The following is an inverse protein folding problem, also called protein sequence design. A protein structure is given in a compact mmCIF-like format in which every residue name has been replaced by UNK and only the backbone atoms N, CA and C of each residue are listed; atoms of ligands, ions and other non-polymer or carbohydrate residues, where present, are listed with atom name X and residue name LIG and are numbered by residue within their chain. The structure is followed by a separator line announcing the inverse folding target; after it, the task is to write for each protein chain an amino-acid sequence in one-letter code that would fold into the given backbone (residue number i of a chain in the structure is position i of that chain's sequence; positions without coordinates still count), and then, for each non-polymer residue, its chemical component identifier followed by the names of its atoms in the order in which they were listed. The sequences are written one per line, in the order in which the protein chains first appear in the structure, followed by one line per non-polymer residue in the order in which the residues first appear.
data_IF_303400930768
#
_entry.id   IF_303400930768
#
_cell.length_a   1.000
_cell.length_b   1.000
_cell.length_c   1.000
_cell.angle_alpha   90.00
_cell.angle_beta   90.00
_cell.angle_gamma   90.00
#
_symmetry.space_group_name_H-M   'P 1'
#
loop_
_entity.id
_entity.type
_entity.pdbx_description
1 polymer ?
#
# COMPACT_ATOMS: atom_id res chain seq x y z
N UNK A 1 -0.09 -7.91 -39.19
CA UNK A 1 -0.92 -7.09 -37.78
C UNK A 1 0.21 -7.68 -36.73
N UNK A 2 0.73 -6.23 -36.06
CA UNK A 2 2.32 -6.20 -35.51
C UNK A 2 1.30 -6.61 -33.71
N UNK A 3 1.53 -7.64 -32.96
CA UNK A 3 0.95 -7.31 -31.51
C UNK A 3 2.17 -6.41 -30.30
N UNK A 4 1.49 -5.29 -30.54
CA UNK A 4 2.36 -4.74 -29.63
C UNK A 4 2.17 -5.03 -28.45
N UNK A 5 3.37 -5.66 -27.78
CA UNK A 5 3.19 -6.06 -26.20
C UNK A 5 3.75 -4.64 -25.54
N UNK A 6 3.10 -4.60 -24.47
CA UNK A 6 3.00 -2.99 -23.50
C UNK A 6 3.42 -4.07 -22.57
N UNK A 7 4.82 -3.56 -22.17
CA UNK A 7 6.06 -4.00 -21.26
C UNK A 7 5.14 -2.90 -19.94
N UNK A 8 4.41 -2.99 -19.19
CA UNK A 8 4.23 -2.55 -17.63
C UNK A 8 5.72 -2.58 -16.43
N UNK A 9 6.49 -1.83 -16.99
CA UNK A 9 7.52 -1.99 -15.97
C UNK A 9 7.48 -1.85 -14.56
N UNK A 10 7.28 -2.83 -14.01
CA UNK A 10 7.10 -2.81 -12.66
C UNK A 10 8.22 -2.17 -11.67
N UNK A 11 8.10 -0.81 -11.97
CA UNK A 11 9.32 -0.33 -10.87
C UNK A 11 9.77 -0.79 -9.44
N UNK A 12 10.66 -1.86 -9.68
CA UNK A 12 10.90 -2.53 -8.15
C UNK A 12 12.07 -1.12 -7.40
N UNK A 13 11.63 -0.25 -6.82
CA UNK A 13 12.45 0.35 -6.35
C UNK A 13 12.89 -0.64 -5.10
N UNK A 14 14.50 -1.13 -5.00
CA UNK A 14 14.97 -1.89 -4.25
C UNK A 14 15.44 -0.67 -3.16
N UNK A 15 14.65 -0.99 -2.29
CA UNK A 15 15.23 0.26 -1.13
C UNK A 15 16.34 -0.63 -0.79
N UNK A 16 17.69 -0.43 -0.56
CA UNK A 16 18.92 -0.81 -0.01
C UNK A 16 18.65 -0.24 1.34
N UNK A 17 18.71 -1.26 2.43
CA UNK A 17 18.44 -0.91 3.91
C UNK A 17 19.67 -0.96 4.05
N UNK A 18 20.13 0.28 4.63
CA UNK A 18 21.57 1.07 5.25
C UNK A 18 21.41 0.66 6.46
N UNK A 19 22.22 -0.61 6.82
CA UNK A 19 22.23 -1.12 8.30
C UNK A 19 22.91 -0.64 9.06
N UNK A 20 22.64 0.28 9.98
CA UNK A 20 22.95 1.07 10.84
C UNK A 20 23.29 0.42 12.25
N UNK A 21 24.80 0.08 12.27
CA UNK A 21 24.83 -0.50 13.93
C UNK A 21 24.98 0.82 14.75
N UNK A 22 24.43 0.00 16.26
CA UNK A 22 24.40 0.64 17.58
C UNK A 22 26.36 0.78 18.09
N UNK A 23 26.74 1.79 18.40
CA UNK A 23 27.85 1.49 18.96
C UNK A 23 27.81 2.55 20.05
N UNK A 24 27.87 1.13 21.57
CA UNK A 24 28.09 1.80 23.07
C UNK A 24 29.68 2.02 23.53
N UNK A 25 29.39 3.70 23.84
CA UNK A 25 30.70 4.20 24.00
C UNK A 25 30.87 3.75 25.68
N UNK A 26 32.16 4.22 25.68
CA UNK A 26 32.42 3.67 27.43
C UNK A 26 31.86 4.40 28.49
N UNK A 27 31.26 5.91 28.28
CA UNK A 27 30.53 6.72 29.26
C UNK A 27 29.30 6.72 29.02
N UNK A 28 28.66 5.43 28.20
CA UNK A 28 27.42 4.93 28.48
C UNK A 28 26.45 5.55 27.03
N UNK A 29 27.47 6.40 26.05
CA UNK A 29 27.15 7.32 24.73
C UNK A 29 25.82 6.23 24.25
N UNK A 30 24.82 6.31 23.51
CA UNK A 30 24.86 5.29 22.16
C UNK A 30 24.72 5.74 20.76
N UNK A 31 25.76 5.60 20.03
CA UNK A 31 25.52 6.52 18.36
C UNK A 31 25.05 5.37 17.53
N UNK A 32 24.22 5.67 16.50
CA UNK A 32 23.65 5.44 15.81
C UNK A 32 24.75 5.77 14.08
N UNK A 33 25.07 4.91 13.74
CA UNK A 33 25.54 4.74 12.30
C UNK A 33 26.03 3.85 11.71
N UNK A 34 26.42 4.17 10.29
CA UNK A 34 27.07 2.69 9.65
C UNK A 34 28.42 2.75 9.80
N UNK A 35 29.03 1.80 10.58
CA UNK A 35 31.03 1.96 10.78
C UNK A 35 31.74 1.86 9.25
N UNK A 36 32.49 2.70 9.36
CA UNK A 36 33.32 2.82 7.83
C UNK A 36 34.61 2.09 7.94
N UNK A 37 35.33 2.42 8.93
CA UNK A 37 36.60 1.46 9.39
C UNK A 37 36.57 1.16 10.69
N UNK A 38 37.44 0.32 11.65
CA UNK A 38 37.43 -0.57 12.39
C UNK A 38 38.61 -1.04 12.61
N UNK A 39 39.39 -0.61 13.30
CA UNK A 39 40.68 -1.61 13.56
C UNK A 39 41.39 -0.83 14.99
N UNK A 40 42.66 -1.51 15.40
CA UNK A 40 42.80 -1.30 16.61
C UNK A 40 43.16 -0.21 17.12
N UNK A 41 42.79 0.82 16.67
CA UNK A 41 43.45 2.30 17.25
C UNK A 41 42.12 3.45 16.91
N UNK A 42 41.38 3.07 16.06
CA UNK A 42 40.29 3.85 15.62
C UNK A 42 38.98 3.27 15.11
N UNK A 43 37.75 3.46 15.76
CA UNK A 43 36.41 2.87 14.95
C UNK A 43 36.13 4.54 14.30
N UNK A 44 35.81 4.47 12.49
CA UNK A 44 34.97 6.14 12.08
C UNK A 44 33.20 5.17 11.81
N UNK A 45 32.40 6.10 11.94
CA UNK A 45 31.31 5.85 12.27
C UNK A 45 30.67 6.97 11.24
N UNK A 46 29.74 6.83 10.17
CA UNK A 46 29.14 7.93 9.40
C UNK A 46 27.43 7.74 9.87
N UNK A 47 26.76 8.98 10.76
CA UNK A 47 25.58 9.11 10.98
C UNK A 47 24.65 9.06 9.62
N UNK A 48 23.89 9.16 9.91
CA UNK A 48 22.59 9.32 8.70
C UNK A 48 21.91 10.43 8.11
N UNK A 49 23.07 11.54 8.68
CA UNK A 49 23.68 13.00 8.13
C UNK A 49 24.61 12.86 6.95
N UNK A 50 25.67 11.87 6.96
CA UNK A 50 26.36 11.55 6.22
C UNK A 50 27.77 11.94 6.56
N UNK A 51 27.62 12.55 8.39
CA UNK A 51 28.67 13.19 9.13
C UNK A 51 29.67 12.28 9.38
N UNK A 52 31.16 11.88 9.52
CA UNK A 52 31.78 10.97 9.79
C UNK A 52 32.30 11.41 11.04
N UNK A 53 32.35 10.64 12.15
CA UNK A 53 32.73 10.72 13.70
C UNK A 53 34.14 9.77 13.83
N UNK A 54 34.92 10.42 14.58
CA UNK A 54 36.32 9.15 14.80
C UNK A 54 36.47 8.98 16.18
N UNK A 55 36.26 7.37 16.85
CA UNK A 55 36.55 7.27 18.43
C UNK A 55 37.74 6.36 18.15
N UNK A 56 38.08 7.02 19.43
CA UNK A 56 39.47 5.73 19.97
C UNK A 56 38.78 4.52 20.10
N UNK A 57 39.60 3.38 19.72
CA UNK A 57 39.08 2.05 19.71
C UNK A 57 38.92 1.33 21.06
N UNK A 58 39.83 1.86 22.15
CA UNK A 58 38.95 1.64 23.41
C UNK A 58 38.29 2.68 24.17
N UNK A 59 37.66 3.50 23.70
CA UNK A 59 36.23 3.91 24.13
C UNK A 59 35.26 3.69 23.38
N UNK A 60 35.03 2.78 22.72
CA UNK A 60 33.92 1.57 21.95
C UNK A 60 33.54 0.42 22.99
N UNK A 61 32.59 0.22 23.66
CA UNK A 61 32.89 -0.83 24.48
C UNK A 61 31.85 -2.26 23.59
N UNK A 62 31.21 -2.13 22.37
CA UNK A 62 30.83 -2.52 21.93
C UNK A 62 29.84 -1.91 19.84
N UNK A 63 30.11 -2.85 19.50
CA UNK A 63 29.64 -2.41 18.04
C UNK A 63 28.39 -3.82 17.94
N UNK A 64 27.21 -3.25 18.04
CA UNK A 64 25.84 -4.04 17.94
C UNK A 64 25.09 -3.79 16.31
N UNK A 65 25.50 -4.89 15.46
CA UNK A 65 24.70 -4.98 14.14
C UNK A 65 22.93 -5.37 14.65
N UNK A 66 21.96 -4.27 14.10
CA UNK A 66 21.16 -4.59 14.62
C UNK A 66 20.05 -5.91 14.11
N UNK A 67 20.93 -7.31 14.38
CA UNK A 67 20.22 -8.32 13.59
C UNK A 67 20.52 -9.30 14.96
N UNK A 68 21.40 -9.11 16.17
CA UNK A 68 22.15 -10.20 16.83
C UNK A 68 20.95 -9.68 18.27
N UNK A 69 20.00 -10.16 18.18
CA UNK A 69 19.22 -10.04 19.65
C UNK A 69 19.86 -11.41 20.36
N UNK A 70 20.61 -11.19 21.06
CA UNK A 70 21.53 -12.32 22.47
C UNK A 70 20.78 -11.77 23.50
N UNK A 71 19.62 -12.74 24.04
CA UNK A 71 19.43 -12.15 25.70
C UNK A 71 20.36 -12.16 26.48
N UNK A 72 20.60 -10.71 26.92
CA UNK A 72 21.12 -10.56 28.62
C UNK A 72 20.01 -9.34 28.71
N UNK A 73 19.33 -9.85 30.19
CA UNK A 73 18.70 -9.31 31.10
C UNK A 73 18.82 -8.37 31.29
N UNK A 74 18.55 -6.63 31.49
CA UNK A 74 18.75 -5.59 32.15
C UNK A 74 17.45 -5.28 32.06
N UNK A 75 16.86 -5.39 33.52
CA UNK A 75 15.79 -4.57 34.00
C UNK A 75 15.11 -3.24 33.49
N UNK A 76 14.80 -3.51 32.41
CA UNK A 76 14.25 -1.91 31.83
C UNK A 76 13.30 -1.70 32.89
N UNK A 77 12.89 -0.47 32.80
CA UNK A 77 11.60 0.23 33.53
C UNK A 77 10.57 -0.18 32.48
N UNK A 78 9.29 -0.72 33.36
CA UNK A 78 8.56 -1.08 32.08
C UNK A 78 7.49 -0.47 31.48
N UNK A 79 8.22 -0.34 30.08
CA UNK A 79 7.00 0.10 28.87
C UNK A 79 6.07 -0.44 29.22
N UNK A 80 4.90 0.35 29.00
CA UNK A 80 3.20 -0.78 28.62
C UNK A 80 3.64 -1.99 27.90
N UNK A 81 2.69 -2.89 28.81
CA UNK A 81 3.17 -4.11 27.48
C UNK A 81 1.64 -3.18 26.23
N UNK A 82 2.83 -3.62 25.23
CA UNK A 82 2.04 -3.42 23.93
C UNK A 82 1.36 -4.47 24.03
N UNK A 83 -0.16 -3.92 23.54
CA UNK A 83 -1.30 -4.79 23.58
C UNK A 83 -1.40 -6.46 22.85
N UNK A 84 -0.55 -7.61 23.29
CA UNK A 84 -0.40 -8.79 22.26
C UNK A 84 -1.99 -9.16 22.18
N UNK A 85 -3.04 -8.42 21.53
CA UNK A 85 -4.32 -8.66 20.60
C UNK A 85 -4.48 -8.52 19.49
N UNK A 86 -4.90 -9.84 19.26
CA UNK A 86 -5.32 -9.27 17.42
C UNK A 86 -6.13 -8.67 18.00
N UNK A 87 -6.29 -7.23 17.64
CA UNK A 87 -7.50 -6.51 17.69
C UNK A 87 -8.25 -6.23 16.47
N UNK A 88 -9.25 -6.33 16.66
CA UNK A 88 -10.39 -6.28 15.21
C UNK A 88 -10.23 -4.42 15.18
N UNK A 89 -10.05 -4.33 13.67
CA UNK A 89 -10.27 -2.91 13.24
C UNK A 89 -11.08 -2.79 11.94
N UNK A 90 -11.82 -1.77 12.47
CA UNK A 90 -12.96 -1.38 10.98
C UNK A 90 -12.08 -0.54 9.93
N UNK A 91 -12.31 -0.47 9.05
CA UNK A 91 -12.13 0.53 8.34
C UNK A 91 -13.05 1.16 7.16
N UNK A 92 -13.53 2.64 7.14
CA UNK A 92 -14.07 3.08 6.27
C UNK A 92 -13.47 4.02 5.39
N UNK A 93 -13.95 3.95 4.23
CA UNK A 93 -12.61 4.78 3.15
C UNK A 93 -13.74 5.23 2.17
N UNK A 94 -13.20 6.47 1.53
CA UNK A 94 -13.97 7.21 0.14
C UNK A 94 -12.78 7.70 -1.11
N UNK A 95 -12.70 6.97 -1.94
CA UNK A 95 -12.26 7.25 -2.89
C UNK A 95 -12.82 8.07 -4.00
N UNK A 96 -11.88 9.34 -4.62
CA UNK A 96 -11.85 9.79 -5.86
C UNK A 96 -11.18 10.29 -7.15
N UNK A 97 -11.53 10.31 -8.33
CA UNK A 97 -9.97 10.70 -8.86
C UNK A 97 -10.85 10.79 -10.58
N UNK A 98 -9.58 10.34 -11.43
CA UNK A 98 -9.79 10.19 -13.02
C UNK A 98 -9.87 8.65 -13.21
N UNK A 99 -10.57 8.04 -14.66
CA UNK A 99 -10.87 6.78 -14.61
C UNK A 99 -10.96 6.96 -16.13
N UNK A 100 -10.06 5.83 -16.85
CA UNK A 100 -9.46 5.77 -18.12
C UNK A 100 -9.88 4.35 -18.38
N UNK A 101 -10.82 3.98 -19.53
CA UNK A 101 -11.21 3.15 -20.63
C UNK A 101 -10.09 2.90 -21.44
N UNK A 102 -9.47 1.82 -22.02
CA UNK A 102 -8.21 1.53 -23.11
C UNK A 102 -9.60 1.67 -24.45
N UNK A 103 -9.57 2.33 -25.29
CA UNK A 103 -10.12 2.93 -26.78
C UNK A 103 -11.68 3.69 -26.14
N UNK A 104 -12.18 3.97 -24.69
CA UNK A 104 -12.80 5.17 -24.35
C UNK A 104 -12.42 6.40 -23.99
N UNK A 105 -13.33 7.53 -23.92
CA UNK A 105 -12.59 8.46 -23.72
C UNK A 105 -12.24 8.31 -21.85
N UNK A 106 -11.32 9.41 -21.21
CA UNK A 106 -11.23 9.42 -19.88
C UNK A 106 -12.86 10.15 -19.31
N UNK A 107 -12.69 9.63 -17.97
CA UNK A 107 -13.65 9.97 -16.66
C UNK A 107 -13.68 10.32 -15.76
N UNK A 108 -14.26 10.08 -14.96
CA UNK A 108 -14.16 10.27 -13.25
C UNK A 108 -14.59 8.94 -12.65
N UNK A 109 -14.27 9.01 -11.27
CA UNK A 109 -14.44 7.65 -10.40
C UNK A 109 -14.86 8.18 -9.00
N UNK A 110 -15.71 7.85 -8.58
CA UNK A 110 -15.88 8.05 -7.27
C UNK A 110 -16.05 6.56 -5.94
N UNK A 111 -15.89 6.41 -5.42
CA UNK A 111 -15.54 4.92 -4.59
C UNK A 111 -16.02 5.17 -3.21
N UNK A 112 -16.19 4.14 -2.47
CA UNK A 112 -16.55 3.86 -1.21
C UNK A 112 -16.42 2.30 -0.47
N UNK A 113 -15.64 2.09 0.67
CA UNK A 113 -15.24 0.87 1.22
C UNK A 113 -15.50 0.81 2.51
N UNK A 114 -15.78 -0.29 3.20
CA UNK A 114 -16.20 -0.91 4.69
C UNK A 114 -15.24 -1.97 4.80
N UNK A 115 -14.36 -2.32 5.70
CA UNK A 115 -13.53 -3.11 6.01
C UNK A 115 -13.22 -3.86 7.20
N UNK A 116 -13.40 -4.79 7.43
CA UNK A 116 -12.53 -5.76 8.92
C UNK A 116 -11.74 -6.17 9.09
N UNK A 117 -10.52 -6.06 9.92
CA UNK A 117 -9.54 -7.18 9.70
C UNK A 117 -8.72 -6.67 10.93
N UNK A 118 -7.70 -7.09 11.14
CA UNK A 118 -6.41 -7.31 12.26
C UNK A 118 -5.52 -6.01 11.54
N UNK A 119 -5.35 -5.29 12.68
CA UNK A 119 -4.26 -4.25 12.73
C UNK A 119 -2.85 -4.75 13.30
N UNK A 120 -2.89 -6.34 13.52
CA UNK A 120 -1.32 -6.49 14.16
C UNK A 120 -1.28 -8.22 13.28
N UNK A 121 -0.30 -8.35 13.04
CA UNK A 121 0.21 -9.80 12.36
C UNK A 121 1.66 -10.10 13.21
N UNK A 122 1.30 -10.94 14.16
CA UNK A 122 2.12 -11.06 14.96
C UNK A 122 2.67 -9.93 16.04
N UNK A 123 3.76 -9.07 15.67
CA UNK A 123 4.49 -8.02 16.13
C UNK A 123 4.54 -6.87 15.63
N UNK A 124 4.54 -7.03 14.39
CA UNK A 124 4.09 -6.19 13.17
C UNK A 124 3.15 -5.40 13.25
N UNK A 125 2.84 -4.37 13.14
CA UNK A 125 1.71 -3.57 12.51
C UNK A 125 1.24 -3.13 11.45
N UNK A 126 0.39 -4.17 11.15
CA UNK A 126 -0.11 -4.14 8.99
C UNK A 126 -1.32 -4.41 9.71
N UNK A 127 -2.48 -3.71 8.66
CA UNK A 127 -3.84 -4.28 8.28
C UNK A 127 -3.92 -5.19 7.22
N UNK A 128 -4.76 -6.48 8.08
CA UNK A 128 -4.97 -7.29 7.01
C UNK A 128 -6.63 -7.46 7.03
N UNK A 129 -7.31 -7.35 5.73
CA UNK A 129 -8.77 -7.46 6.64
C UNK A 129 -9.23 -7.80 5.09
N UNK A 130 -10.85 -8.14 5.26
CA UNK A 130 -11.27 -7.92 3.93
C UNK A 130 -12.76 -7.44 3.88
N UNK A 131 -13.43 -6.75 2.73
CA UNK A 131 -14.76 -5.84 3.61
C UNK A 131 -15.04 -5.87 1.14
N UNK A 132 -16.18 -5.33 1.92
CA UNK A 132 -16.90 -4.51 0.35
C UNK A 132 -16.64 -3.02 0.14
N UNK A 133 -16.98 -2.88 -1.20
CA UNK A 133 -16.95 -1.72 -1.38
C UNK A 133 -18.03 -1.18 -2.88
N UNK A 134 -18.12 -0.07 -2.63
CA UNK A 134 -19.29 0.40 -4.21
C UNK A 134 -18.23 1.64 -4.91
N UNK A 135 -18.16 1.13 -6.28
CA UNK A 135 -17.45 2.21 -6.94
C UNK A 135 -18.31 2.82 -8.19
N UNK A 136 -18.42 3.60 -8.41
CA UNK A 136 -18.76 4.53 -9.91
C UNK A 136 -18.08 5.23 -10.86
N UNK A 137 -18.32 4.82 -12.13
CA UNK A 137 -17.14 5.23 -13.08
C UNK A 137 -17.86 5.90 -13.82
N UNK A 138 -17.37 6.91 -14.21
CA UNK A 138 -18.46 7.47 -15.09
C UNK A 138 -17.98 8.18 -16.66
N UNK A 139 -17.85 7.00 -17.45
CA UNK A 139 -16.89 7.41 -18.99
C UNK A 139 -17.60 7.19 -20.29
N UNK A 140 -17.38 8.20 -20.71
CA UNK A 140 -17.85 8.01 -22.28
C UNK A 140 -19.26 9.01 -22.10
N UNK A 141 -20.08 9.80 -21.03
CA UNK A 141 -21.49 9.43 -20.72
C UNK A 141 -22.15 8.57 -20.06
N UNK A 142 -21.53 7.57 -19.99
CA UNK A 142 -22.37 6.00 -19.21
C UNK A 142 -21.81 6.04 -17.67
N UNK A 143 -22.93 5.94 -17.00
CA UNK A 143 -22.00 5.51 -15.18
C UNK A 143 -21.90 3.91 -15.24
N UNK A 144 -21.01 3.47 -14.62
CA UNK A 144 -21.07 2.28 -14.51
C UNK A 144 -20.68 1.57 -12.78
N UNK A 145 -21.64 1.33 -12.61
CA UNK A 145 -21.47 0.72 -10.87
C UNK A 145 -20.93 -0.63 -10.55
N UNK A 146 -19.93 -0.47 -9.87
CA UNK A 146 -19.09 -2.12 -9.31
C UNK A 146 -19.20 -1.96 -7.87
N UNK A 147 -19.49 -3.59 -6.92
CA UNK A 147 -19.34 -3.67 -6.10
C UNK A 147 -18.48 -4.37 -5.73
N UNK A 148 -17.28 -4.35 -5.64
CA UNK A 148 -16.28 -4.79 -4.84
C UNK A 148 -15.96 -5.89 -4.20
N UNK A 149 -15.94 -6.82 -3.85
CA UNK A 149 -16.09 -8.08 -2.81
C UNK A 149 -13.95 -8.33 -2.23
N UNK A 150 -13.51 -7.59 -1.07
CA UNK A 150 -11.66 -7.67 -1.23
C UNK A 150 -11.41 -7.72 -0.11
N UNK A 151 -10.03 -8.73 -0.20
CA UNK A 151 -9.18 -8.75 0.45
C UNK A 151 -7.89 -7.47 0.57
N UNK A 152 -7.50 -6.81 1.94
CA UNK A 152 -6.43 -5.63 1.91
C UNK A 152 -5.17 -5.93 2.77
N UNK A 153 -4.35 -5.97 2.27
CA UNK A 153 -3.10 -5.48 2.87
C UNK A 153 -3.00 -4.05 2.88
N UNK A 154 -2.00 -3.49 4.46
CA UNK A 154 -1.57 -1.96 4.35
C UNK A 154 -0.73 -1.87 5.44
N UNK A 155 0.96 -1.74 5.05
CA UNK A 155 1.90 -1.64 5.75
C UNK A 155 2.53 -0.02 6.00
N UNK A 156 2.14 -0.03 7.63
CA UNK A 156 3.13 1.02 7.52
C UNK A 156 4.65 1.01 7.94
N UNK A 157 5.00 1.91 7.20
CA UNK A 157 6.71 1.25 7.28
C UNK A 157 7.17 1.84 8.86
N UNK A 158 6.89 2.76 9.40
CA UNK A 158 7.64 3.27 10.83
C UNK A 158 6.32 3.28 12.02
N UNK A 159 6.78 3.10 12.69
CA UNK A 159 6.48 2.27 14.22
C UNK A 159 5.58 4.09 14.87
N UNK A 160 5.06 4.33 15.07
CA UNK A 160 4.43 5.60 15.75
C UNK A 160 3.18 6.79 15.18
N UNK A 161 3.07 7.68 15.41
CA UNK A 161 2.00 8.34 15.04
C UNK A 161 1.98 8.96 13.58
N UNK A 162 3.03 8.86 12.86
CA UNK A 162 3.50 9.04 11.61
C UNK A 162 4.13 8.25 10.97
N UNK A 163 3.70 7.92 9.83
CA UNK A 163 3.91 6.63 9.00
C UNK A 163 3.67 6.64 7.52
N UNK A 164 4.80 6.33 6.62
CA UNK A 164 4.19 6.00 5.03
C UNK A 164 4.13 4.80 5.09
N UNK A 165 2.58 4.27 4.58
CA UNK A 165 2.48 3.44 4.12
C UNK A 165 2.46 2.81 2.60
N UNK A 166 2.37 1.41 2.39
CA UNK A 166 1.86 0.71 0.85
C UNK A 166 0.33 -0.04 1.33
N UNK A 167 -0.12 0.16 0.33
CA UNK A 167 -1.02 -0.87 0.18
C UNK A 167 -1.74 -1.78 -0.93
N UNK A 168 -2.17 -2.99 -1.02
CA UNK A 168 -2.59 -3.76 -1.66
C UNK A 168 -4.10 -4.31 -1.42
N UNK A 169 -4.87 -4.02 -2.25
CA UNK A 169 -6.34 -5.11 -2.36
C UNK A 169 -6.60 -5.67 -3.60
N UNK A 170 -6.93 -7.29 -3.57
CA UNK A 170 -7.50 -8.08 -4.79
C UNK A 170 -8.66 -8.63 -4.41
N UNK A 171 -9.61 -8.77 -5.35
CA UNK A 171 -10.86 -9.43 -5.09
C UNK A 171 -11.60 -9.45 -6.46
N UNK A 172 -12.94 -9.26 -6.35
CA UNK A 172 -13.98 -9.47 -7.54
C UNK A 172 -14.76 -8.47 -7.25
N UNK A 173 -15.74 -7.73 -8.72
CA UNK A 173 -15.90 -6.35 -8.30
C UNK A 173 -17.50 -7.07 -9.46
N UNK A 174 -18.34 -6.90 -8.92
CA UNK A 174 -19.62 -7.40 -9.59
C UNK A 174 -20.41 -6.41 -10.10
N UNK A 175 -20.73 -6.54 -11.19
CA UNK A 175 -21.25 -5.47 -11.98
C UNK A 175 -23.06 -5.10 -11.53
N UNK A 176 -23.72 -3.79 -11.03
CA UNK A 176 -24.79 -3.84 -10.75
C UNK A 176 -25.67 -2.98 -11.79
N UNK A 177 -24.63 -2.11 -12.37
CA UNK A 177 -24.99 -1.36 -14.05
C UNK A 177 -26.02 -2.45 -14.97
N UNK A 178 -27.17 -1.87 -16.00
CA UNK A 178 -27.66 -2.27 -16.79
C UNK A 178 -26.49 -3.03 -17.76
N UNK A 179 -26.72 -4.42 -18.57
CA UNK A 179 -25.70 -4.64 -19.23
C UNK A 179 -24.02 -4.57 -19.10
N UNK A 180 -23.57 -4.84 -17.62
CA UNK A 180 -22.27 -4.74 -17.17
C UNK A 180 -22.65 -6.12 -15.98
N UNK A 181 -21.32 -6.52 -16.32
CA UNK A 181 -21.13 -8.61 -14.96
C UNK A 181 -19.90 -7.74 -14.73
N UNK A 182 -19.54 -8.04 -13.59
CA UNK A 182 -18.49 -8.44 -13.17
C UNK A 182 -17.17 -8.63 -13.03
N UNK A 183 -15.84 -8.43 -12.60
CA UNK A 183 -14.44 -9.09 -13.15
C UNK A 183 -13.65 -9.14 -12.22
N UNK A 184 -12.56 -9.25 -11.90
CA UNK A 184 -11.19 -9.08 -11.26
C UNK A 184 -11.25 -7.49 -11.05
N UNK A 185 -10.86 -7.31 -9.65
CA UNK A 185 -10.47 -5.89 -8.92
C UNK A 185 -9.22 -6.47 -8.10
N UNK A 186 -8.49 -5.29 -8.42
CA UNK A 186 -7.25 -4.78 -7.87
C UNK A 186 -6.60 -3.92 -7.66
N UNK A 187 -6.17 -3.17 -6.50
CA UNK A 187 -5.75 -1.86 -6.18
C UNK A 187 -4.62 -1.89 -5.56
N UNK A 188 -3.76 -0.58 -6.01
CA UNK A 188 -2.29 -0.53 -4.68
C UNK A 188 -2.45 0.95 -4.93
N UNK A 189 -1.78 1.34 -3.20
CA UNK A 189 -1.82 2.23 -3.17
C UNK A 189 -0.77 3.09 -2.41
N UNK A 190 -0.11 4.14 -2.65
CA UNK A 190 0.78 4.41 -1.36
C UNK A 190 0.69 5.72 -0.85
N UNK A 191 0.58 5.98 0.07
CA UNK A 191 0.53 7.26 0.98
C UNK A 191 0.78 7.32 2.47
N UNK A 192 0.39 8.05 3.62
CA UNK A 192 0.63 8.53 4.58
C UNK A 192 -0.19 8.71 5.56
N UNK A 193 0.07 7.38 7.22
CA UNK A 193 -0.98 7.26 7.76
C UNK A 193 -0.49 8.11 9.10
N UNK A 194 -1.80 9.23 9.65
CA UNK A 194 -1.49 9.62 10.27
C UNK A 194 -2.85 9.16 11.67
N UNK A 195 -1.75 8.62 13.09
CA UNK A 195 -2.69 7.89 14.63
C UNK A 195 -2.91 8.98 15.23
N UNK A 196 -4.16 9.39 15.41
CA UNK A 196 -4.55 10.52 16.57
C UNK A 196 -4.83 9.75 17.69
N UNK A 197 -4.67 8.33 17.95
CA UNK A 197 -4.67 7.42 19.03
C UNK A 197 -4.06 6.07 18.58
N UNK A 198 -3.81 5.15 19.75
CA UNK A 198 -3.66 3.94 19.33
C UNK A 198 -4.89 3.25 18.65
N UNK A 199 -6.04 3.28 18.54
CA UNK A 199 -7.01 3.11 17.89
C UNK A 199 -7.65 3.59 17.13
N UNK A 200 -7.37 4.91 17.00
CA UNK A 200 -8.03 6.02 15.49
C UNK A 200 -7.28 6.29 14.43
N UNK A 201 -6.71 6.48 13.02
CA UNK A 201 -5.99 6.31 12.11
C UNK A 201 -6.78 6.87 10.53
N UNK A 202 -5.87 8.17 10.42
CA UNK A 202 -5.92 8.87 8.97
C UNK A 202 -5.46 8.33 8.21
N UNK A 203 -5.81 7.75 7.23
CA UNK A 203 -5.03 7.18 5.72
C UNK A 203 -5.68 8.38 4.42
N UNK A 204 -4.31 8.84 4.03
CA UNK A 204 -4.57 9.81 2.71
C UNK A 204 -3.51 8.93 1.82
N UNK A 205 -3.92 8.24 0.95
CA UNK A 205 -3.26 7.94 0.01
C UNK A 205 -3.42 7.81 -1.29
N UNK A 206 -2.50 8.31 -2.56
CA UNK A 206 -2.63 8.05 -3.79
C UNK A 206 -2.69 6.61 -4.26
N UNK A 207 -3.80 6.34 -4.87
CA UNK A 207 -4.62 4.60 -5.10
C UNK A 207 -4.88 4.15 -6.64
N UNK A 208 -4.44 3.43 -7.41
CA UNK A 208 -4.50 2.83 -8.61
C UNK A 208 -5.59 1.98 -8.83
N UNK A 209 -6.24 2.03 -8.96
CA UNK A 209 -7.56 0.79 -9.22
C UNK A 209 -7.51 0.17 -10.76
N UNK A 210 -7.60 -1.22 -10.83
CA UNK A 210 -8.15 -1.87 -12.06
C UNK A 210 -9.08 -2.72 -11.88
N UNK A 211 -10.15 -2.62 -12.75
CA UNK A 211 -11.38 -3.79 -12.67
C UNK A 211 -12.08 -4.16 -13.85
N UNK A 212 -11.50 -4.85 -14.62
CA UNK A 212 -12.53 -6.10 -15.56
C UNK A 212 -13.80 -6.18 -15.08
N UNK A 213 -14.63 -6.01 -16.73
CA UNK A 213 -15.74 -5.80 -16.81
C UNK A 213 -16.07 -6.49 -18.03
N UNK A 214 -17.45 -6.96 -18.29
CA UNK A 214 -17.70 -7.53 -19.60
C UNK A 214 -19.36 -6.44 -19.64
N UNK A 215 -19.02 -6.06 -20.68
CA UNK A 215 -19.95 -4.96 -21.45
C UNK A 215 -20.99 -5.15 -22.35
N UNK A 216 -22.19 -5.66 -22.72
CA UNK A 216 -23.12 -5.66 -23.39
C UNK A 216 -22.77 -4.71 -24.27
N UNK A 217 -22.63 -4.59 -25.82
CA UNK A 217 -22.16 -3.66 -27.00
C UNK A 217 -23.72 -4.29 -27.97
N UNK A 218 -24.11 -3.14 -28.74
CA UNK A 218 -24.95 -3.42 -29.55
C UNK A 218 -23.88 -3.54 -30.72
N UNK A 219 -23.70 -4.29 -31.46
CA UNK A 219 -23.04 -4.26 -33.09
C UNK A 219 -23.81 -4.49 -34.17
N UNK A 220 -24.22 -3.36 -34.59
CA UNK A 220 -24.86 -3.24 -36.26
C UNK A 220 -24.12 -3.85 -37.37
N UNK A 221 -24.65 -5.02 -37.97
CA UNK A 221 -24.00 -5.60 -39.48
C UNK A 221 -24.92 -4.90 -40.24
N UNK A 222 -24.83 -4.38 -41.43
CA UNK A 222 -25.45 -3.55 -42.57
C UNK A 222 -25.02 -4.94 -43.53
N UNK A 223 -25.87 -5.36 -44.08
CA UNK A 223 -25.35 -6.31 -45.11
C UNK A 223 -26.43 -6.11 -46.56
N UNK A 224 -26.64 -5.59 -47.53
CA UNK A 224 -27.53 -5.62 -48.44
C UNK A 224 -28.84 -4.85 -47.92
N UNK A 225 -28.51 -3.52 -47.62
CA UNK A 225 -28.96 -2.73 -47.01
C UNK A 225 -30.07 -3.29 -46.09
N UNK A 226 -29.77 -3.88 -45.34
CA UNK A 226 -30.32 -4.75 -44.23
C UNK A 226 -29.90 -4.54 -42.95
N UNK A 227 -29.85 -3.82 -41.90
CA UNK A 227 -29.36 -3.17 -40.92
C UNK A 227 -29.86 -4.53 -39.74
N UNK A 228 -28.77 -5.45 -39.60
CA UNK A 228 -29.09 -6.86 -38.08
C UNK A 228 -28.53 -5.84 -36.84
N UNK A 229 -28.92 -5.57 -35.65
CA UNK A 229 -28.27 -5.19 -34.30
C UNK A 229 -28.21 -6.62 -33.67
N UNK A 230 -27.30 -7.00 -33.21
CA UNK A 230 -27.13 -7.87 -32.43
C UNK A 230 -25.95 -7.46 -31.24
N UNK A 231 -26.23 -8.14 -29.64
CA UNK A 231 -25.84 -8.23 -28.41
C UNK A 231 -24.46 -8.77 -28.76
N UNK A 232 -23.33 -8.25 -28.44
CA UNK A 232 -21.98 -8.70 -28.15
C UNK A 232 -21.97 -7.95 -26.91
N UNK A 233 -20.66 -9.60 -26.01
CA UNK A 233 -20.28 -8.85 -25.12
C UNK A 233 -19.20 -8.60 -24.47
N UNK A 234 -18.46 -7.85 -24.73
CA UNK A 234 -16.90 -7.02 -24.69
C UNK A 234 -16.35 -7.16 -23.58
N UNK A 235 -15.08 -7.74 -23.07
CA UNK A 235 -14.30 -7.44 -22.33
C UNK A 235 -13.93 -6.12 -22.04
N UNK A 236 -13.96 -5.62 -21.32
CA UNK A 236 -13.52 -3.70 -21.22
C UNK A 236 -12.68 -3.92 -19.61
N UNK A 237 -11.37 -2.98 -19.41
CA UNK A 237 -10.62 -2.70 -18.23
C UNK A 237 -10.43 -1.57 -18.34
N UNK A 238 -10.52 -0.94 -17.24
CA UNK A 238 -11.06 -0.04 -16.26
C UNK A 238 -9.87 0.45 -15.25
N UNK A 239 -9.37 1.31 -14.97
CA UNK A 239 -8.12 2.07 -15.07
C UNK A 239 -8.28 3.34 -13.92
N UNK A 240 -8.16 3.24 -12.58
CA UNK A 240 -8.34 4.55 -12.02
C UNK A 240 -7.28 5.11 -11.14
N UNK A 241 -7.27 6.19 -10.75
CA UNK A 241 -5.87 6.98 -10.50
C UNK A 241 -6.88 7.92 -9.17
N UNK A 242 -6.76 8.02 -8.34
CA UNK A 242 -7.27 8.82 -7.33
C UNK A 242 -6.76 9.06 -5.99
N UNK A 243 -7.17 9.74 -5.06
CA UNK A 243 -6.84 9.73 -3.69
C UNK A 243 -7.61 9.23 -3.14
N UNK A 244 -7.32 8.52 -2.05
CA UNK A 244 -8.44 7.48 -1.16
C UNK A 244 -8.08 8.22 0.12
N UNK A 245 -8.68 8.10 1.05
CA UNK A 245 -9.12 8.94 2.32
C UNK A 245 -9.53 7.77 3.29
N UNK A 246 -8.76 7.26 4.08
CA UNK A 246 -9.67 5.92 5.08
C UNK A 246 -9.24 6.61 6.63
N UNK A 247 -10.44 6.17 7.34
CA UNK A 247 -10.53 6.21 8.86
C UNK A 247 -10.28 4.43 9.59
N UNK A 248 -9.38 4.29 9.86
CA UNK A 248 -9.12 2.66 11.15
C UNK A 248 -9.46 3.54 12.15
N UNK A 249 -10.08 2.15 12.93
CA UNK A 249 -10.94 2.37 14.53
C UNK A 249 -11.33 1.28 14.97
#
# INVERSE_FOLDING_TARGET
MGKKLVFIGLLIVAVSAIQASVITLRNGQKIQGEVIVQNDEVVIVKNASGARFQYPAGEVVSIADEESKTEQEITEPQTADKPQGKRMTFLIALTGGGAIVPQDNAGGHIGGELMIGSRYIGKKEMFLGGGIGVNGMFVGGKTYTFLPLQIAVKVPFLEGKHSPIVGANLGYGFGVSKNCSGGIYSAAEVGYRYAFSPRLALLLSLRTQFQQAKIDAVETITEDDISTAYISRIGRSFVTIGVHVALTF
#
